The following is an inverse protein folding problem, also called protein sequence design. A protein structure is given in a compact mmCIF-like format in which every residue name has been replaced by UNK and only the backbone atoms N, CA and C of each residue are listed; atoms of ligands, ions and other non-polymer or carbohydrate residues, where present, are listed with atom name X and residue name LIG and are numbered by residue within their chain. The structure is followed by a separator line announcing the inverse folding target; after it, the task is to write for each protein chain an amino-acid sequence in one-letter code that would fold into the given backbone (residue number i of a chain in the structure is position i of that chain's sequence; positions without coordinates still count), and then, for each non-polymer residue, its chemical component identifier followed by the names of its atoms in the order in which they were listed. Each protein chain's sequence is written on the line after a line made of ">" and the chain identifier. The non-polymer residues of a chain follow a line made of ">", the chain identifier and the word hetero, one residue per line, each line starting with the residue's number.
data_IF_319545452422
#
_entry.id   IF_319545452422
#
_cell.length_a   1.000
_cell.length_b   1.000
_cell.length_c   1.000
_cell.angle_alpha   90.00
_cell.angle_beta   90.00
_cell.angle_gamma   90.00
#
_symmetry.space_group_name_H-M   'P 1'
#
loop_
_entity.id
_entity.type
_entity.pdbx_description
1 polymer ?
#
# COMPACT_ATOMS: atom_id res chain seq x y z
N UNK A 1 4.49 27.55 20.38
CA UNK A 1 5.22 26.75 21.84
C UNK A 1 3.77 26.77 22.79
N UNK A 2 3.12 26.33 22.70
CA UNK A 2 1.75 25.57 24.31
C UNK A 2 2.95 25.62 25.17
N UNK A 3 3.14 25.98 26.27
CA UNK A 3 3.70 25.36 27.48
C UNK A 3 3.12 24.32 27.79
N UNK A 4 3.63 23.24 28.29
CA UNK A 4 3.71 21.81 28.51
C UNK A 4 2.25 21.83 30.06
N UNK A 5 1.76 22.70 30.73
CA UNK A 5 0.79 23.25 31.50
C UNK A 5 -0.45 23.22 30.84
N UNK A 6 -0.52 23.99 29.78
CA UNK A 6 -1.85 24.73 29.55
C UNK A 6 -2.51 23.63 28.72
N UNK A 7 -1.58 22.46 27.82
CA UNK A 7 -2.06 20.98 27.37
C UNK A 7 -2.74 20.30 27.91
N UNK A 8 -2.05 20.10 29.51
CA UNK A 8 -2.49 19.15 30.40
C UNK A 8 -4.07 19.47 31.18
N UNK A 9 -4.18 20.79 31.53
CA UNK A 9 -5.22 21.76 31.87
C UNK A 9 -6.42 20.98 30.51
N UNK A 10 -5.86 21.74 29.28
CA UNK A 10 -7.08 20.76 28.28
C UNK A 10 -7.53 20.03 28.53
N UNK A 11 -6.59 18.87 28.25
CA UNK A 11 -6.48 17.67 28.28
C UNK A 11 -7.76 17.09 30.07
N UNK A 12 -7.50 17.47 30.91
CA UNK A 12 -8.40 17.47 31.92
C UNK A 12 -9.50 17.78 31.90
N UNK A 13 -9.91 19.20 31.36
CA UNK A 13 -10.72 19.86 31.22
C UNK A 13 -12.05 19.07 29.86
N UNK A 14 -11.37 18.55 29.28
CA UNK A 14 -12.53 17.33 27.99
C UNK A 14 -12.45 15.95 28.71
N UNK A 15 -11.68 15.51 29.80
CA UNK A 15 -11.65 14.09 29.96
C UNK A 15 -12.23 14.62 31.65
N UNK A 16 -13.59 14.66 31.79
CA UNK A 16 -14.25 14.63 32.93
C UNK A 16 -14.72 13.34 33.95
N UNK A 17 -13.37 13.39 34.91
CA UNK A 17 -12.90 12.32 35.37
C UNK A 17 -14.39 11.83 36.34
N UNK A 18 -15.09 12.74 36.92
CA UNK A 18 -16.23 12.44 37.49
C UNK A 18 -17.11 11.35 36.80
N UNK A 19 -17.27 11.85 35.68
CA UNK A 19 -18.64 11.52 35.25
C UNK A 19 -18.78 10.03 34.24
N UNK A 20 -17.42 9.88 34.32
CA UNK A 20 -17.69 8.43 33.77
C UNK A 20 -18.52 7.51 34.53
N UNK A 21 -19.50 6.80 34.28
CA UNK A 21 -19.98 5.91 34.44
C UNK A 21 -19.10 4.57 34.61
N UNK A 22 -18.38 4.27 35.08
CA UNK A 22 -17.46 3.46 35.61
C UNK A 22 -18.37 1.77 35.29
N UNK A 23 -19.76 1.71 35.70
CA UNK A 23 -20.36 0.94 36.25
C UNK A 23 -20.37 -0.26 34.90
N UNK A 24 -20.83 -1.81 35.00
CA UNK A 24 -20.96 -2.79 34.49
C UNK A 24 -21.08 -3.11 32.96
N UNK A 25 -21.09 -1.71 32.41
CA UNK A 25 -21.78 -1.52 30.71
C UNK A 25 -20.03 -1.85 30.15
N UNK A 26 -19.18 -1.48 30.33
CA UNK A 26 -17.15 -1.70 29.94
C UNK A 26 -17.24 -3.23 30.42
N UNK A 27 -17.42 -3.55 31.07
CA UNK A 27 -17.01 -5.49 31.51
C UNK A 27 -17.64 -6.04 30.15
N UNK A 28 -19.09 -5.61 29.22
CA UNK A 28 -19.68 -6.02 28.18
C UNK A 28 -18.86 -6.40 27.44
N UNK A 29 -17.92 -5.39 26.98
CA UNK A 29 -16.90 -5.54 25.69
C UNK A 29 -15.57 -6.51 25.92
N UNK A 30 -15.81 -6.89 27.31
CA UNK A 30 -14.60 -8.10 27.65
C UNK A 30 -15.23 -9.16 27.58
N UNK A 31 -16.71 -9.16 27.31
CA UNK A 31 -17.61 -10.76 27.90
C UNK A 31 -17.02 -11.87 26.10
N UNK A 32 -16.50 -11.33 25.29
CA UNK A 32 -16.53 -11.64 23.84
C UNK A 32 -14.77 -12.19 23.32
N UNK A 33 -13.58 -11.08 24.05
CA UNK A 33 -12.54 -11.07 24.35
C UNK A 33 -11.86 -12.47 24.52
N UNK A 34 -11.02 -13.10 23.80
CA UNK A 34 -9.91 -13.81 24.06
C UNK A 34 -9.64 -13.74 25.63
N UNK A 35 -9.28 -14.95 26.36
CA UNK A 35 -8.53 -14.74 27.61
C UNK A 35 -7.03 -14.43 26.93
N UNK A 36 -6.50 -13.53 27.87
CA UNK A 36 -5.09 -13.04 27.76
C UNK A 36 -4.21 -14.26 27.56
N UNK A 37 -4.12 -15.57 28.22
CA UNK A 37 -3.30 -16.46 27.31
C UNK A 37 -3.72 -17.14 26.02
N UNK A 38 -4.60 -16.97 25.28
CA UNK A 38 -5.15 -17.53 24.34
C UNK A 38 -5.20 -16.16 23.49
N UNK A 39 -5.06 -15.22 23.55
CA UNK A 39 -4.02 -13.88 23.00
C UNK A 39 -2.77 -13.99 22.97
N UNK A 40 -1.89 -14.37 23.58
CA UNK A 40 -0.54 -14.96 23.67
C UNK A 40 -0.28 -15.91 22.50
N UNK A 41 -1.07 -16.98 22.73
CA UNK A 41 -0.97 -18.46 21.69
C UNK A 41 -1.06 -17.30 20.09
N UNK A 42 -2.06 -16.84 19.99
CA UNK A 42 -2.27 -16.33 18.64
C UNK A 42 -1.59 -15.44 17.91
N UNK A 43 -1.11 -14.65 18.90
CA UNK A 43 0.26 -13.65 18.52
C UNK A 43 1.47 -14.77 18.13
N UNK A 44 1.53 -15.53 19.09
CA UNK A 44 2.78 -16.54 18.66
C UNK A 44 2.23 -16.94 17.19
N UNK A 45 1.38 -18.19 17.02
CA UNK A 45 1.12 -18.50 15.71
C UNK A 45 1.16 -17.67 14.79
N UNK A 46 0.44 -16.41 14.59
CA UNK A 46 0.32 -15.60 13.51
C UNK A 46 2.04 -15.40 13.06
N UNK A 47 2.58 -15.04 14.10
CA UNK A 47 4.31 -14.77 13.97
C UNK A 47 5.15 -15.86 13.25
N UNK A 48 4.66 -17.05 13.59
CA UNK A 48 5.02 -18.53 13.28
C UNK A 48 5.05 -18.16 11.90
N UNK A 49 3.16 -17.97 11.09
CA UNK A 49 2.95 -18.43 10.31
C UNK A 49 3.80 -17.33 9.29
N UNK A 50 3.67 -15.45 9.43
CA UNK A 50 4.43 -14.79 9.01
C UNK A 50 6.04 -14.99 8.38
N UNK A 51 6.47 -15.53 9.74
CA UNK A 51 8.19 -15.90 9.50
C UNK A 51 8.17 -17.17 8.50
N UNK A 52 7.29 -18.40 8.43
CA UNK A 52 7.08 -19.28 7.59
C UNK A 52 7.12 -18.40 6.47
N UNK A 53 6.16 -17.52 6.03
CA UNK A 53 5.60 -16.40 4.53
C UNK A 53 6.66 -15.57 4.11
N UNK A 54 8.03 -15.47 5.28
CA UNK A 54 8.73 -14.17 5.31
C UNK A 54 9.62 -15.38 4.26
N UNK A 55 10.20 -16.58 5.01
CA UNK A 55 11.07 -17.42 4.06
C UNK A 55 10.80 -17.62 2.97
N UNK A 56 9.92 -18.10 2.68
CA UNK A 56 9.75 -18.74 1.23
C UNK A 56 9.44 -17.36 0.05
N UNK A 57 9.43 -15.85 0.57
CA UNK A 57 9.49 -14.47 -0.15
C UNK A 57 10.97 -14.54 -0.10
N UNK A 58 11.98 -14.45 0.69
CA UNK A 58 13.00 -14.23 0.81
C UNK A 58 13.75 -14.93 -0.36
N UNK A 59 13.41 -16.55 -0.11
CA UNK A 59 14.26 -17.55 -1.08
C UNK A 59 13.35 -17.44 -2.60
N UNK A 60 12.26 -16.47 -2.95
CA UNK A 60 11.91 -16.26 -3.82
C UNK A 60 12.52 -15.18 -4.67
N UNK A 61 12.90 -14.30 -3.77
CA UNK A 61 13.29 -13.10 -4.39
C UNK A 61 14.97 -13.58 -4.71
N UNK A 62 15.55 -14.21 -3.67
CA UNK A 62 16.66 -14.96 -3.66
C UNK A 62 17.14 -15.49 -5.39
N UNK A 63 15.90 -16.11 -5.63
CA UNK A 63 16.02 -16.99 -6.78
C UNK A 63 15.49 -15.82 -7.75
N UNK A 64 15.05 -14.89 -7.87
CA UNK A 64 14.74 -13.77 -8.80
C UNK A 64 16.01 -13.00 -8.79
N UNK A 65 16.75 -12.69 -8.24
CA UNK A 65 18.15 -12.29 -8.17
C UNK A 65 19.41 -12.78 -8.88
N UNK A 66 18.69 -14.34 -8.88
CA UNK A 66 19.55 -15.28 -9.48
C UNK A 66 19.32 -15.40 -11.29
N UNK A 67 18.11 -14.64 -11.82
CA UNK A 67 17.95 -14.79 -12.42
C UNK A 67 16.85 -16.22 -12.79
N UNK A 68 16.56 -16.82 -11.72
CA UNK A 68 15.76 -17.88 -11.91
C UNK A 68 14.43 -18.05 -11.76
N UNK A 69 13.90 -16.67 -11.54
CA UNK A 69 12.74 -16.86 -11.37
C UNK A 69 12.25 -15.59 -11.42
N UNK A 70 11.11 -15.31 -12.32
CA UNK A 70 10.40 -13.94 -12.28
C UNK A 70 9.55 -13.54 -11.37
N UNK A 71 9.66 -12.48 -11.00
CA UNK A 71 8.64 -12.07 -9.45
C UNK A 71 7.34 -11.70 -10.11
N UNK A 72 6.26 -11.92 -9.51
CA UNK A 72 4.57 -10.93 -10.12
C UNK A 72 4.94 -9.72 -9.31
N UNK A 73 4.03 -8.81 -10.31
CA UNK A 73 3.66 -7.50 -9.92
C UNK A 73 3.77 -6.91 -8.78
N UNK A 74 2.34 -7.99 -7.84
CA UNK A 74 2.76 -7.54 -6.44
C UNK A 74 3.34 -8.09 -5.65
N UNK A 75 4.52 -8.92 -5.99
CA UNK A 75 5.56 -9.06 -5.32
C UNK A 75 6.81 -7.74 -5.46
N UNK A 76 7.15 -7.56 -6.69
CA UNK A 76 7.62 -6.37 -7.16
C UNK A 76 7.18 -4.99 -6.44
N UNK A 77 6.20 -4.76 -6.37
CA UNK A 77 5.36 -3.70 -5.29
C UNK A 77 5.50 -4.09 -3.99
N UNK A 78 5.48 -4.67 -3.46
CA UNK A 78 6.24 -5.39 -1.80
C UNK A 78 7.38 -5.13 -1.71
N UNK A 79 8.43 -5.41 -2.36
CA UNK A 79 9.85 -5.41 -2.22
C UNK A 79 9.93 -3.89 -3.07
N UNK A 80 9.50 -3.26 -3.58
CA UNK A 80 9.64 -1.38 -3.84
C UNK A 80 9.30 -0.74 -2.32
N UNK A 81 7.76 -1.26 -1.75
CA UNK A 81 7.64 -0.76 -0.51
C UNK A 81 8.58 -0.68 0.47
N UNK A 82 8.95 -2.42 0.60
CA UNK A 82 9.94 -2.11 1.82
C UNK A 82 11.01 -1.16 1.78
N UNK A 83 11.83 -1.69 0.19
CA UNK A 83 12.97 -0.62 0.37
C UNK A 83 12.67 0.88 0.26
N UNK A 84 11.12 1.19 0.09
CA UNK A 84 10.96 2.87 0.38
C UNK A 84 11.34 3.11 1.87
N UNK A 85 10.43 1.93 2.51
CA UNK A 85 10.55 2.40 4.34
C UNK A 85 11.60 2.18 5.03
N UNK A 86 12.53 0.98 4.10
CA UNK A 86 13.67 0.97 4.54
C UNK A 86 14.71 2.68 4.36
N UNK A 87 14.34 3.38 3.17
CA UNK A 87 15.12 4.47 2.73
C UNK A 87 14.48 5.82 3.82
N UNK A 88 13.47 6.17 3.91
CA UNK A 88 12.53 6.93 4.50
C UNK A 88 12.40 6.90 5.52
N UNK A 89 12.12 5.46 6.28
CA UNK A 89 11.93 5.49 7.55
C UNK A 89 10.04 5.69 7.64
N UNK A 90 9.68 5.29 8.50
CA UNK A 90 8.23 5.32 9.22
C UNK A 90 7.62 7.14 8.70
N UNK A 91 8.15 7.67 8.77
CA UNK A 91 7.33 9.20 8.92
C UNK A 91 7.71 9.41 7.19
N UNK A 92 8.74 9.72 6.84
CA UNK A 92 9.30 9.76 5.88
C UNK A 92 8.19 9.29 4.38
N UNK A 93 7.91 7.96 5.01
CA UNK A 93 7.13 7.13 3.75
C UNK A 93 5.71 7.40 4.00
N UNK A 94 5.53 7.70 4.77
CA UNK A 94 3.99 8.46 5.36
C UNK A 94 3.17 9.72 4.58
N UNK A 95 4.66 10.88 4.86
CA UNK A 95 4.64 11.88 3.91
C UNK A 95 4.69 11.46 2.25
N UNK A 96 5.63 10.41 2.08
CA UNK A 96 5.90 10.38 0.64
C UNK A 96 4.60 10.09 0.17
N UNK A 97 3.87 8.89 0.62
CA UNK A 97 2.58 8.33 0.40
C UNK A 97 1.43 9.75 0.34
N UNK A 98 1.27 10.66 1.64
CA UNK A 98 0.39 11.08 1.55
C UNK A 98 0.51 12.57 0.31
N UNK A 99 2.07 13.11 -0.18
CA UNK A 99 1.96 13.76 -1.06
C UNK A 99 1.50 13.17 -2.34
N UNK A 100 2.27 11.89 -2.31
CA UNK A 100 1.79 11.23 -4.09
C UNK A 100 0.68 10.88 -4.64
N UNK A 101 -0.37 11.10 -3.18
CA UNK A 101 -1.54 10.32 -3.44
C UNK A 101 -2.99 11.21 -3.22
N UNK A 102 -1.81 12.60 -2.64
CA UNK A 102 -2.99 13.58 -2.85
C UNK A 102 -4.12 14.06 -3.85
N UNK A 103 -3.57 13.69 -5.31
CA UNK A 103 -4.76 13.48 -6.49
C UNK A 103 -5.52 12.76 -6.22
N UNK A 104 -5.46 11.41 -5.68
CA UNK A 104 -6.00 10.42 -5.34
C UNK A 104 -7.74 10.57 -4.79
N UNK A 105 -7.24 11.57 -3.80
CA UNK A 105 -8.46 12.11 -3.15
C UNK A 105 -9.03 13.44 -3.47
N UNK A 106 -9.21 14.06 -4.56
CA UNK A 106 -10.04 15.40 -5.03
C UNK A 106 -10.77 14.24 -6.00
N UNK A 107 -12.07 14.62 -5.66
CA UNK A 107 -13.10 14.29 -6.79
C UNK A 107 -13.09 14.22 -7.71
N UNK A 108 -12.80 13.82 -8.59
CA UNK A 108 -12.66 13.83 -9.90
C UNK A 108 -13.42 11.88 -10.11
N UNK A 109 -14.46 12.20 -10.55
CA UNK A 109 -14.94 10.50 -11.05
C UNK A 109 -13.89 10.13 -11.40
N UNK A 110 -14.19 8.68 -11.12
CA UNK A 110 -13.54 7.70 -11.89
C UNK A 110 -14.48 7.19 -13.43
N UNK A 111 -13.81 8.02 -13.86
CA UNK A 111 -14.56 8.10 -15.60
C UNK A 111 -13.40 7.26 -16.13
N UNK A 112 -13.24 6.61 -16.86
CA UNK A 112 -12.22 5.42 -17.52
C UNK A 112 -10.70 5.28 -17.13
N UNK A 113 -10.73 3.67 -16.91
CA UNK A 113 -9.25 3.52 -17.21
C UNK A 113 -8.34 4.10 -18.09
N UNK A 114 -7.00 3.70 -18.10
CA UNK A 114 -6.27 4.42 -19.61
C UNK A 114 -6.64 3.09 -20.41
N UNK A 115 -6.38 3.48 -21.53
CA UNK A 115 -6.45 2.43 -22.64
C UNK A 115 -5.24 2.04 -22.83
N UNK A 116 -4.62 1.20 -22.12
CA UNK A 116 -3.59 0.18 -22.73
C UNK A 116 -3.47 0.66 -24.63
N UNK A 117 -2.92 1.42 -24.92
CA UNK A 117 -2.12 1.67 -26.49
C UNK A 117 -1.30 0.77 -26.86
N UNK A 118 -1.89 -0.57 -27.23
CA UNK A 118 -1.11 -1.77 -27.71
C UNK A 118 -0.46 -1.14 -28.77
N UNK A 119 0.41 -0.57 -28.98
CA UNK A 119 1.33 -0.36 -30.12
C UNK A 119 2.03 -2.12 -30.56
N UNK A 120 1.00 -2.77 -31.46
CA UNK A 120 1.33 -3.85 -31.93
C UNK A 120 -0.09 -4.15 -32.98
N UNK A 121 0.07 -2.86 -34.71
CA UNK A 121 -0.38 -4.09 -35.42
C UNK A 121 0.65 -3.53 -36.78
N UNK A 122 1.74 -5.07 -37.15
CA UNK A 122 1.86 -4.79 -38.39
C UNK A 122 1.55 -4.43 -39.57
N UNK A 123 2.19 -3.92 -40.74
CA UNK A 123 1.45 -4.36 -42.00
C UNK A 123 0.69 -5.59 -42.42
N UNK A 124 -0.89 -4.30 -43.20
CA UNK A 124 -0.93 -4.85 -44.96
C UNK A 124 -2.18 -3.99 -45.58
N UNK A 125 -1.72 -3.77 -46.52
CA UNK A 125 -3.08 -3.25 -47.35
C UNK A 125 -3.17 -1.49 -47.94
N UNK A 126 -1.91 -1.16 -48.90
CA UNK A 126 -2.21 -0.55 -49.69
C UNK A 126 -1.58 -0.68 -51.10
N UNK A 127 -2.78 -0.74 -51.50
CA UNK A 127 -2.57 -1.25 -53.30
C UNK A 127 -2.87 0.33 -53.83
N UNK A 128 -2.01 0.56 -54.63
CA UNK A 128 -2.29 1.47 -55.86
C UNK A 128 -2.55 2.89 -55.67
N UNK A 129 -1.00 4.08 -56.06
CA UNK A 129 -1.77 4.80 -57.00
C UNK A 129 -0.27 5.49 -58.16
N UNK A 130 0.02 5.12 -58.69
CA UNK A 130 0.85 5.28 -59.98
C UNK A 130 1.05 6.99 -60.45
N UNK A 131 1.98 7.22 -60.48
CA UNK A 131 2.54 8.54 -61.42
C UNK A 131 3.32 8.28 -62.08
N UNK A 132 2.58 8.48 -63.27
CA UNK A 132 3.56 8.42 -64.86
C UNK A 132 4.33 9.58 -64.91
N UNK A 133 5.54 9.30 -65.83
CA UNK A 133 6.71 10.09 -66.13
C UNK A 133 7.22 9.69 -67.57
N UNK A 134 6.31 10.70 -68.41
CA UNK A 134 7.54 11.04 -69.83
C UNK A 134 8.64 10.65 -70.03
N UNK A 135 9.21 10.04 -71.35
CA UNK A 135 10.72 10.25 -71.40
C UNK A 135 10.80 11.73 -72.18
N UNK A 136 11.95 12.35 -71.76
CA UNK A 136 12.32 13.29 -72.24
C UNK A 136 13.97 13.31 -73.68
N UNK A 137 13.75 12.84 -74.34
CA UNK A 137 14.89 12.83 -75.54
C UNK A 137 16.48 13.24 -74.83
#
# INVERSE_FOLDING_TARGET
>A
MLRKTEYAARFLQKCKPRDYDYTAKRHKWLANDPDIPTMVEQIQETRALQAKEERVKAERIAAWRNGLLELTDIEIYELRLKVLADSLGAYGLATFITQHFKHLNNDQPIDQPPQFQSDKNVRLGRTEQMPTVEPRD
#
